data_IF_740397336035
#
_entry.id   IF_740397336035
#
_cell.length_a   1.000
_cell.length_b   1.000
_cell.length_c   1.000
_cell.angle_alpha   90.00
_cell.angle_beta   90.00
_cell.angle_gamma   90.00
#
_symmetry.space_group_name_H-M   'P 1'
#
loop_
_entity.id
_entity.type
_entity.pdbx_description
1 polymer ?
#
# COMPACT_ATOMS: atom_id res chain seq x y z
N UNK A 1 -4.79 -14.14 3.73
CA UNK A 1 -5.55 -12.47 3.87
C UNK A 1 -3.83 -12.13 4.51
N UNK A 2 -3.45 -10.92 3.90
CA UNK A 2 -2.82 -9.78 4.43
C UNK A 2 -3.19 -8.08 3.62
N UNK A 3 -2.64 -7.72 4.26
CA UNK A 3 -2.64 -5.60 3.77
C UNK A 3 -1.50 -5.45 3.11
N UNK A 4 -1.72 -4.94 1.99
CA UNK A 4 -0.64 -4.39 0.91
C UNK A 4 -0.95 -3.01 1.81
N UNK A 5 0.24 -2.11 2.37
CA UNK A 5 0.15 -0.94 3.02
C UNK A 5 1.31 0.01 2.15
N UNK A 6 0.68 0.98 1.64
CA UNK A 6 1.46 2.31 0.96
C UNK A 6 2.09 3.35 2.53
N UNK A 7 3.43 3.92 2.18
CA UNK A 7 3.24 5.40 3.40
C UNK A 7 4.18 5.59 2.82
N UNK A 8 4.23 7.02 3.04
CA UNK A 8 5.57 8.04 2.82
C UNK A 8 6.21 8.64 3.72
N UNK A 9 7.72 9.10 3.99
CA UNK A 9 8.67 9.04 4.63
C UNK A 9 7.83 10.53 5.42
N UNK A 10 7.22 11.28 4.26
CA UNK A 10 6.89 12.87 4.92
C UNK A 10 5.77 12.45 5.96
N UNK A 11 5.18 11.56 6.37
CA UNK A 11 3.86 11.55 7.54
C UNK A 11 2.74 11.91 6.86
N UNK A 12 1.76 11.21 7.51
CA UNK A 12 -0.15 11.43 6.83
C UNK A 12 -0.29 9.92 7.07
N UNK A 13 -1.86 9.64 6.58
CA UNK A 13 -2.33 8.26 6.62
C UNK A 13 -1.74 7.52 5.47
N UNK A 14 -1.56 6.39 6.35
CA UNK A 14 -0.95 4.88 5.41
C UNK A 14 -2.50 4.96 4.89
N UNK A 15 -2.19 4.51 3.58
CA UNK A 15 -3.46 3.81 2.43
C UNK A 15 -2.96 2.15 2.76
N UNK A 16 -4.27 1.53 3.06
CA UNK A 16 -4.32 -0.08 2.97
C UNK A 16 -5.21 -0.43 2.36
N UNK A 17 -5.00 -2.12 1.66
CA UNK A 17 -5.41 -2.81 0.68
C UNK A 17 -5.63 -4.23 1.38
N UNK A 18 -6.51 -4.96 1.21
CA UNK A 18 -6.80 -6.13 1.65
C UNK A 18 -6.44 -7.11 0.89
N UNK A 19 -5.74 -8.28 0.43
CA UNK A 19 -5.76 -9.01 -0.56
C UNK A 19 -5.09 -10.44 0.14
N UNK A 20 -5.48 -11.18 -0.77
CA UNK A 20 -4.72 -12.93 -0.72
C UNK A 20 -3.49 -12.53 -1.06
N UNK A 21 -2.17 -13.12 -0.56
CA UNK A 21 -0.78 -13.37 -0.64
C UNK A 21 -0.92 -14.39 -2.52
N UNK A 22 0.39 -14.15 -3.29
CA UNK A 22 0.09 -14.61 -4.47
C UNK A 22 0.35 -13.71 -5.69
N UNK A 23 0.43 -14.12 -7.01
CA UNK A 23 0.86 -13.27 -8.09
C UNK A 23 0.29 -11.74 -8.10
N UNK A 24 -0.95 -11.71 -7.83
CA UNK A 24 -1.91 -10.48 -8.10
C UNK A 24 -1.27 -9.31 -7.20
N UNK A 25 -0.85 -9.75 -6.07
CA UNK A 25 0.11 -8.97 -5.07
C UNK A 25 1.10 -8.55 -5.12
N UNK A 26 1.84 -9.56 -5.88
CA UNK A 26 3.31 -9.33 -6.48
C UNK A 26 3.03 -8.45 -7.71
N UNK A 27 2.61 -8.63 -8.67
CA UNK A 27 2.12 -7.49 -9.74
C UNK A 27 1.92 -6.22 -9.38
N UNK A 28 0.81 -6.04 -8.30
CA UNK A 28 0.75 -4.34 -7.86
C UNK A 28 1.74 -4.05 -7.45
N UNK A 29 2.12 -4.90 -6.23
CA UNK A 29 3.72 -4.04 -5.62
C UNK A 29 5.06 -3.84 -6.80
N UNK A 30 5.01 -4.54 -8.48
CA UNK A 30 5.39 -4.21 -9.09
C UNK A 30 5.35 -3.08 -10.23
N UNK A 31 3.84 -3.37 -10.16
CA UNK A 31 3.59 -1.83 -10.71
C UNK A 31 3.48 -0.75 -10.17
N UNK A 32 3.57 -0.55 -8.81
CA UNK A 32 3.21 0.77 -7.84
C UNK A 32 4.89 1.27 -8.15
N UNK A 33 5.61 0.31 -7.72
CA UNK A 33 7.17 0.48 -7.99
C UNK A 33 7.86 1.47 -9.26
N UNK A 34 6.89 0.47 -10.30
CA UNK A 34 7.56 1.10 -11.71
C UNK A 34 7.27 2.22 -12.30
N UNK A 35 5.50 2.87 -11.36
CA UNK A 35 4.95 4.06 -11.52
C UNK A 35 5.49 5.11 -10.79
N UNK A 36 6.33 4.71 -10.16
CA UNK A 36 6.70 5.76 -9.32
C UNK A 36 8.39 5.56 -8.12
N UNK A 37 8.86 5.88 -10.15
CA UNK A 37 10.54 5.27 -9.98
C UNK A 37 10.89 6.98 -9.78
N UNK A 38 11.35 6.95 -7.86
CA UNK A 38 11.74 8.27 -7.52
C UNK A 38 11.15 9.00 -6.45
N UNK A 39 10.18 8.24 -5.48
CA UNK A 39 9.56 8.74 -4.81
C UNK A 39 9.80 7.88 -3.58
N UNK A 40 9.92 8.31 -2.49
CA UNK A 40 10.23 7.95 -1.12
C UNK A 40 8.95 7.13 -0.53
N UNK A 41 8.42 5.83 -1.37
CA UNK A 41 6.86 4.96 -1.26
C UNK A 41 7.68 3.76 -0.31
N UNK A 42 7.18 3.12 0.67
CA UNK A 42 7.14 2.37 1.75
C UNK A 42 6.15 1.16 0.90
N UNK A 43 6.26 0.28 0.61
CA UNK A 43 5.27 -0.83 0.49
C UNK A 43 5.37 -2.11 1.26
N UNK A 44 4.86 -2.36 2.01
CA UNK A 44 4.33 -3.28 3.28
C UNK A 44 3.57 -4.07 3.05
N UNK A 45 4.04 -5.31 3.45
CA UNK A 45 2.94 -6.84 3.23
C UNK A 45 3.11 -7.12 4.74
N UNK A 46 1.54 -6.61 5.30
CA UNK A 46 1.56 -7.17 6.61
C UNK A 46 0.64 -8.33 6.81
N UNK A 47 0.68 -8.69 7.68
CA UNK A 47 0.10 -10.90 7.52
C UNK A 47 -0.20 -10.80 8.82
N UNK A 48 0.11 -10.17 9.67
CA UNK A 48 0.17 -10.41 11.03
C UNK A 48 -0.71 -9.24 11.94
N UNK A 49 -2.32 -9.76 12.51
CA UNK A 49 -3.41 -8.65 12.82
C UNK A 49 -2.51 -7.41 13.61
N UNK A 50 -1.58 -8.19 14.30
CA UNK A 50 -1.11 -7.23 15.91
C UNK A 50 -0.15 -6.33 15.33
N UNK A 51 0.25 -6.44 14.14
CA UNK A 51 1.29 -5.39 13.74
C UNK A 51 0.10 -4.30 12.54
N UNK A 52 -0.99 -4.45 12.68
CA UNK A 52 -1.70 -3.38 11.54
C UNK A 52 -1.25 -1.81 12.52
N UNK A 53 -1.97 -1.89 13.98
CA UNK A 53 -1.56 -0.56 14.35
C UNK A 53 -0.50 0.39 14.10
N UNK A 54 0.45 -0.02 14.09
CA UNK A 54 1.74 0.56 13.55
C UNK A 54 1.85 1.40 12.45
N UNK A 55 0.97 1.28 11.77
CA UNK A 55 0.60 2.25 10.69
C UNK A 55 -0.07 2.84 10.70
N UNK A 56 -1.13 2.83 11.69
CA UNK A 56 -2.22 4.00 11.41
C UNK A 56 -2.25 5.43 11.58
N UNK A 57 -3.09 6.26 11.12
CA UNK A 57 -3.84 6.02 10.69
C UNK A 57 -3.79 5.99 9.20
N UNK A 58 -5.03 4.61 9.02
CA UNK A 58 -5.34 4.29 7.69
C UNK A 58 -6.44 4.40 7.11
N UNK A 59 -6.22 4.75 5.58
CA UNK A 59 -7.24 4.79 4.69
C UNK A 59 -7.42 3.31 4.03
N UNK A 60 -8.54 2.79 4.40
CA UNK A 60 -8.95 1.10 3.36
C UNK A 60 -9.74 1.67 2.14
N UNK A 61 -8.94 0.41 1.14
CA UNK A 61 -9.67 0.89 -0.11
C UNK A 61 -9.71 -0.65 -0.97
N UNK A 62 -11.12 -0.54 -1.08
CA UNK A 62 -11.91 -1.95 -1.15
C UNK A 62 -11.14 -2.52 -2.74
N UNK A 63 -10.66 -2.19 -3.28
CA UNK A 63 -10.08 -2.18 -4.64
C UNK A 63 -8.31 -1.86 -5.35
N UNK A 64 -7.71 -2.76 -6.06
CA UNK A 64 -6.07 -2.72 -6.39
C UNK A 64 -6.33 -1.62 -7.19
N UNK A 65 -7.08 -1.46 -8.05
CA UNK A 65 -7.15 -0.44 -9.00
C UNK A 65 -7.25 1.17 -8.51
N UNK A 66 -7.89 1.35 -7.37
CA UNK A 66 -8.36 2.31 -6.53
C UNK A 66 -7.34 2.45 -5.68
N UNK A 67 -6.76 1.82 -5.14
CA UNK A 67 -5.50 1.80 -4.27
C UNK A 67 -4.64 1.85 -4.69
N UNK A 68 -4.15 1.83 -6.16
CA UNK A 68 -3.04 2.36 -7.15
C UNK A 68 -3.13 3.93 -7.35
N UNK A 69 -4.83 4.13 -8.01
CA UNK A 69 -4.71 5.48 -8.16
C UNK A 69 -4.67 6.47 -7.03
N UNK A 70 -4.83 5.93 -5.89
CA UNK A 70 -4.83 6.95 -4.66
C UNK A 70 -3.28 6.85 -4.23
N UNK A 71 -2.43 5.70 -4.60
CA UNK A 71 -1.05 5.83 -4.31
C UNK A 71 -0.69 6.96 -5.15
N UNK A 72 -0.95 7.00 -6.42
CA UNK A 72 -0.12 7.77 -7.46
C UNK A 72 -0.53 9.25 -6.66
N UNK A 73 -1.84 9.43 -6.37
CA UNK A 73 -2.47 10.89 -6.32
C UNK A 73 -1.72 11.34 -4.77
N UNK A 74 -1.28 10.55 -4.09
CA UNK A 74 -0.75 10.85 -2.66
C UNK A 74 0.36 11.25 -2.51
N UNK A 75 1.57 10.47 -3.74
CA UNK A 75 2.57 9.97 -3.54
C UNK A 75 3.46 10.58 -4.79
N UNK A 76 2.63 11.39 -5.72
CA UNK A 76 3.49 11.94 -6.86
C UNK A 76 3.52 13.47 -6.27
#
# INVERSE_FOLDING_TARGET
MCYLIAKNNQGGSSLAIQMMHGKELAKLKQKLLSDLPGEEIQLLTVSRPSAYTEYEPFCFMDTPDHFAQEVKNSFS
#
